data_IF_816279017250
#
_entry.id   IF_816279017250
#
_cell.length_a   1.000
_cell.length_b   1.000
_cell.length_c   1.000
_cell.angle_alpha   90.00
_cell.angle_beta   90.00
_cell.angle_gamma   90.00
#
_symmetry.space_group_name_H-M   'P 1'
#
loop_
_entity.id
_entity.type
_entity.pdbx_description
1 polymer ?
#
# COMPACT_ATOMS: atom_id res chain seq x y z
N UNK A 1 13.34 -9.76 12.73
CA UNK A 1 12.21 -9.09 12.61
C UNK A 1 11.63 -9.65 10.95
N UNK A 2 9.59 -9.74 11.22
CA UNK A 2 9.31 -10.68 10.34
C UNK A 2 9.15 -9.50 8.97
N UNK A 3 9.41 -10.09 7.79
CA UNK A 3 9.14 -9.69 6.52
C UNK A 3 8.05 -8.88 6.56
N UNK A 4 6.81 -8.73 6.84
CA UNK A 4 6.09 -8.24 7.07
C UNK A 4 6.08 -6.92 7.40
N UNK A 5 6.67 -6.51 8.49
CA UNK A 5 7.08 -5.54 9.15
C UNK A 5 8.07 -4.78 9.09
N UNK A 6 9.09 -5.25 8.16
CA UNK A 6 10.42 -4.93 7.54
C UNK A 6 9.84 -4.05 6.57
N UNK A 7 8.57 -4.22 6.24
CA UNK A 7 8.39 -3.87 5.01
C UNK A 7 7.44 -2.92 5.05
N UNK A 8 6.43 -2.69 6.18
CA UNK A 8 5.88 -1.94 6.67
C UNK A 8 6.82 -0.72 7.21
N UNK A 9 7.81 -0.88 7.83
CA UNK A 9 8.57 0.23 8.48
C UNK A 9 9.02 0.55 7.45
N UNK A 10 9.45 0.31 6.21
CA UNK A 10 10.27 0.64 5.48
C UNK A 10 9.41 1.79 4.73
N UNK A 11 8.10 1.67 4.10
CA UNK A 11 7.02 2.56 3.79
C UNK A 11 7.15 3.69 4.45
N UNK A 12 6.26 3.51 5.91
CA UNK A 12 6.52 4.39 6.62
C UNK A 12 7.17 5.44 6.45
N UNK A 13 8.55 5.07 7.06
CA UNK A 13 9.91 5.58 6.55
C UNK A 13 9.79 6.46 5.01
N UNK A 14 9.16 6.24 4.28
CA UNK A 14 9.40 7.10 3.15
C UNK A 14 8.44 8.33 2.99
N UNK A 15 7.58 8.07 3.71
CA UNK A 15 6.13 9.17 4.08
C UNK A 15 5.12 9.34 3.43
N UNK A 16 5.81 8.98 1.63
CA UNK A 16 5.25 8.91 0.40
C UNK A 16 5.56 7.89 -0.49
N UNK A 17 5.39 6.82 -1.16
CA UNK A 17 5.71 5.99 -2.09
C UNK A 17 4.47 5.70 -3.05
N UNK A 18 5.10 5.22 -4.33
CA UNK A 18 3.85 5.44 -5.05
C UNK A 18 3.50 3.66 -5.85
N UNK A 19 2.18 4.25 -6.62
CA UNK A 19 1.51 2.60 -6.27
C UNK A 19 1.08 2.65 -7.82
N UNK A 20 1.96 1.66 -8.71
CA UNK A 20 1.13 1.28 -9.97
C UNK A 20 0.09 0.02 -10.14
N UNK A 21 -0.82 0.76 -10.61
CA UNK A 21 -1.89 0.06 -11.01
C UNK A 21 -2.18 -0.12 -13.44
N UNK A 22 -3.15 -0.98 -13.35
CA UNK A 22 -3.06 -1.10 -14.77
C UNK A 22 -4.48 -0.93 -15.11
N UNK A 23 -4.83 0.40 -16.29
CA UNK A 23 -6.40 0.63 -16.75
C UNK A 23 -5.94 -0.14 -18.12
N UNK A 24 -6.72 -1.48 -18.42
CA UNK A 24 -6.09 -2.10 -19.37
C UNK A 24 -4.93 -2.34 -19.50
N UNK A 25 -4.31 -1.93 -20.73
CA UNK A 25 -2.83 -2.45 -20.97
C UNK A 25 -1.61 -0.80 -20.86
N UNK A 26 -3.01 0.00 -19.93
CA UNK A 26 -2.09 1.44 -19.75
C UNK A 26 -1.30 1.45 -18.09
N UNK A 27 -0.35 1.56 -18.06
CA UNK A 27 0.12 1.36 -16.58
C UNK A 27 -0.39 2.89 -16.42
N UNK A 28 -0.97 3.15 -14.95
CA UNK A 28 -1.12 3.69 -13.81
C UNK A 28 -0.15 4.02 -12.62
N UNK A 29 0.15 5.40 -11.89
CA UNK A 29 0.85 5.34 -10.65
C UNK A 29 0.26 6.80 -10.01
N UNK A 30 0.35 6.87 -8.84
CA UNK A 30 0.43 8.02 -8.11
C UNK A 30 0.67 7.62 -6.86
N UNK A 31 1.03 9.17 -5.85
CA UNK A 31 1.46 8.88 -4.94
C UNK A 31 0.62 8.05 -3.11
N UNK A 32 0.81 7.67 -3.01
CA UNK A 32 0.41 7.35 -1.58
C UNK A 32 0.95 7.56 -0.71
N UNK A 33 0.38 7.54 1.32
CA UNK A 33 0.62 8.23 2.27
C UNK A 33 1.01 7.26 3.73
N UNK A 34 -0.15 6.24 3.32
CA UNK A 34 -0.58 5.98 4.41
C UNK A 34 -0.80 4.11 4.31
N UNK A 35 -0.38 3.93 5.34
CA UNK A 35 -0.34 1.64 5.80
C UNK A 35 -0.57 1.88 7.18
N UNK A 36 -1.02 0.19 7.54
CA UNK A 36 -1.54 0.12 8.27
C UNK A 36 -0.75 -1.62 8.36
N UNK A 37 -0.59 -1.76 10.07
CA UNK A 37 -0.57 -3.68 10.36
C UNK A 37 -1.48 -3.63 10.56
N UNK A 38 -2.99 -4.34 10.18
CA UNK A 38 -3.75 -4.94 10.67
C UNK A 38 -3.77 -6.66 10.69
N UNK A 39 -4.31 -7.67 11.63
CA UNK A 39 -4.23 -8.56 11.89
C UNK A 39 -3.64 -9.46 10.56
N UNK A 40 -2.05 -8.94 11.19
CA UNK A 40 -1.26 -10.07 10.00
C UNK A 40 -1.16 -9.29 8.74
N UNK A 41 -1.68 -8.22 8.36
CA UNK A 41 -1.45 -8.18 6.96
C UNK A 41 -1.24 -6.53 6.76
N UNK A 42 -1.03 -6.56 5.74
CA UNK A 42 -0.61 -4.95 5.01
C UNK A 42 -1.33 -4.39 4.45
N UNK A 43 -1.78 -3.18 4.94
CA UNK A 43 -3.02 -2.48 4.20
C UNK A 43 -2.75 -1.23 3.49
N UNK A 44 -3.88 -0.75 2.93
CA UNK A 44 -3.36 0.43 1.44
C UNK A 44 -4.67 1.17 1.85
N UNK A 45 -5.11 2.36 2.02
CA UNK A 45 -6.00 3.06 1.62
C UNK A 45 -6.30 4.15 0.74
N UNK A 46 -7.58 4.14 0.41
CA UNK A 46 -7.90 5.37 -0.84
C UNK A 46 -9.38 5.95 -0.48
N UNK A 47 -10.31 6.76 -1.46
CA UNK A 47 -11.50 6.82 -1.71
C UNK A 47 -12.09 5.92 -2.73
N UNK A 48 -13.19 5.35 -2.66
CA UNK A 48 -13.84 4.87 -3.66
C UNK A 48 -13.94 5.52 -4.78
N UNK A 49 -14.50 6.93 -4.92
CA UNK A 49 -14.33 7.49 -5.45
C UNK A 49 -13.26 7.66 -6.92
N UNK A 50 -12.10 7.60 -6.35
CA UNK A 50 -10.73 8.15 -6.89
C UNK A 50 -10.52 6.68 -7.91
N UNK A 51 -10.11 7.02 -9.51
CA UNK A 51 -9.76 5.83 -10.67
C UNK A 51 -8.79 4.79 -10.13
N UNK A 52 -7.99 4.91 -9.30
CA UNK A 52 -6.83 4.13 -8.36
C UNK A 52 -8.01 3.00 -7.86
N UNK A 53 -8.89 2.73 -7.30
CA UNK A 53 -10.06 2.26 -6.33
C UNK A 53 -10.52 0.66 -7.39
N UNK A 54 -11.16 1.82 -8.76
CA UNK A 54 -12.09 0.95 -9.43
C UNK A 54 -11.05 0.21 -10.66
N UNK A 55 -9.49 0.86 -10.73
CA UNK A 55 -8.62 -0.17 -11.45
C UNK A 55 -7.97 -1.46 -10.85
N UNK A 56 -7.65 -1.13 -8.93
CA UNK A 56 -7.48 -2.32 -8.62
C UNK A 56 -8.27 -3.44 -8.62
N UNK A 57 -9.88 -3.07 -8.53
CA UNK A 57 -11.07 -4.19 -8.37
C UNK A 57 -11.25 -4.73 -9.77
N UNK A 58 -11.05 -4.43 -11.08
CA UNK A 58 -10.92 -4.63 -11.90
C UNK A 58 -9.56 -5.68 -12.39
N UNK A 59 -8.21 -5.20 -12.04
CA UNK A 59 -7.12 -5.41 -11.90
C UNK A 59 -6.46 -5.57 -10.68
N UNK A 60 -6.43 -6.88 -9.94
CA UNK A 60 -6.01 -6.21 -8.52
C UNK A 60 -4.50 -6.38 -8.53
N UNK A 61 -3.60 -6.80 -9.75
CA UNK A 61 -2.55 -6.66 -9.84
C UNK A 61 -1.71 -5.07 -9.41
N UNK A 62 -0.55 -5.00 -8.22
CA UNK A 62 -0.19 -3.69 -8.19
C UNK A 62 1.34 -3.71 -7.96
N UNK A 63 1.96 -2.84 -7.57
CA UNK A 63 3.58 -2.45 -7.64
C UNK A 63 3.39 -1.28 -6.42
N UNK A 64 3.97 -1.17 -5.49
CA UNK A 64 4.18 -0.20 -4.73
C UNK A 64 5.94 0.04 -5.04
N UNK A 65 6.09 1.46 -4.87
CA UNK A 65 7.75 1.80 -4.99
C UNK A 65 8.16 3.10 -4.49
N UNK A 66 9.02 2.68 -3.57
CA UNK A 66 9.50 3.94 -2.53
C UNK A 66 10.59 4.19 -2.08
N UNK A 67 11.61 5.49 -1.78
CA UNK A 67 12.85 5.48 -1.21
C UNK A 67 12.75 6.22 0.38
N UNK A 68 13.21 5.59 1.25
CA UNK A 68 13.51 5.91 2.88
C UNK A 68 14.81 6.76 2.57
N UNK A 69 15.95 6.30 1.72
CA UNK A 69 17.16 6.90 1.92
C UNK A 69 17.65 6.82 0.48
N UNK A 70 18.62 7.67 0.67
CA UNK A 70 19.21 8.07 -0.84
C UNK A 70 20.04 7.07 -1.05
N UNK A 71 20.00 6.00 -2.35
CA UNK A 71 20.64 5.30 -3.24
C UNK A 71 19.69 3.66 -2.84
N UNK A 72 19.31 3.49 -2.05
CA UNK A 72 17.86 2.46 -1.31
C UNK A 72 16.54 3.08 -2.18
N UNK A 73 15.89 1.77 -2.38
CA UNK A 73 14.52 1.66 -2.54
C UNK A 73 13.89 0.20 -2.22
N UNK A 74 12.72 0.21 -2.47
CA UNK A 74 12.12 -0.72 -2.16
C UNK A 74 10.87 -0.53 -3.56
N UNK A 75 10.66 -2.05 -3.52
CA UNK A 75 9.24 -1.88 -4.67
C UNK A 75 8.99 -3.48 -4.22
N UNK A 76 7.53 -3.68 -4.35
CA UNK A 76 6.64 -4.67 -3.33
C UNK A 76 5.44 -4.85 -4.35
N UNK A 77 5.69 -6.24 -5.01
CA UNK A 77 4.65 -6.69 -6.07
C UNK A 77 3.71 -7.27 -5.47
N UNK A 78 2.06 -7.22 -5.55
CA UNK A 78 1.26 -8.02 -4.29
C UNK A 78 -0.06 -7.91 -5.73
N UNK A 79 -0.92 -8.50 -4.77
CA UNK A 79 -2.58 -8.59 -5.24
C UNK A 79 -3.26 -7.65 -4.49
N UNK A 80 -4.35 -6.51 -4.63
CA UNK A 80 -4.83 -5.80 -4.17
C UNK A 80 -6.16 -6.64 -3.31
N UNK A 81 -6.98 -6.92 -2.27
CA UNK A 81 -7.80 -6.95 -1.56
C UNK A 81 -8.51 -6.34 -1.00
N UNK A 82 -9.92 -6.06 -1.38
CA UNK A 82 -10.39 -4.74 -0.27
C UNK A 82 -11.18 -5.55 0.70
N UNK A 83 -11.00 -5.05 1.73
CA UNK A 83 -11.24 -5.25 2.98
C UNK A 83 -12.62 -4.33 3.29
N UNK A 84 -13.63 -5.13 3.51
CA UNK A 84 -15.07 -4.28 3.51
C UNK A 84 -16.04 -3.85 5.19
N UNK A 85 -14.85 -4.24 5.96
CA UNK A 85 -15.12 -4.15 7.24
C UNK A 85 -14.92 -2.62 7.63
N UNK A 86 -16.19 -2.21 9.10
CA UNK A 86 -15.71 -1.24 9.13
C UNK A 86 -14.50 -1.20 9.97
N UNK A 87 -14.11 -2.04 10.82
CA UNK A 87 -13.15 -2.31 11.85
C UNK A 87 -11.65 -2.14 11.22
N UNK A 88 -11.77 -2.50 10.33
CA UNK A 88 -10.31 -2.43 9.56
C UNK A 88 -10.26 -1.28 8.98
N UNK A 89 -11.35 -0.39 7.94
CA UNK A 89 -10.80 0.92 7.98
C UNK A 89 -10.99 2.29 9.09
N UNK A 90 -11.43 2.04 10.18
CA UNK A 90 -11.13 2.23 11.72
C UNK A 90 -9.92 2.33 11.80
N UNK A 91 -9.10 1.23 11.91
CA UNK A 91 -7.86 0.62 12.48
C UNK A 91 -7.39 1.40 11.70
N UNK A 92 -7.34 1.91 10.15
CA UNK A 92 -6.69 2.06 9.37
C UNK A 92 -6.09 3.78 10.08
N UNK A 93 -7.72 4.39 9.84
CA UNK A 93 -7.70 5.62 10.29
C UNK A 93 -7.14 6.47 11.27
N UNK A 94 -7.17 5.65 12.80
CA UNK A 94 -6.65 5.45 13.72
C UNK A 94 -4.87 5.14 13.97
N UNK A 95 -4.37 4.67 12.96
CA UNK A 95 -3.03 4.26 12.75
C UNK A 95 -2.33 5.64 11.78
N UNK A 96 -3.41 6.60 11.10
CA UNK A 96 -2.79 7.61 10.08
C UNK A 96 -3.84 8.51 10.25
N UNK A 97 -3.73 9.25 11.46
CA UNK A 97 -4.64 9.90 12.21
C UNK A 97 -5.19 11.01 10.77
N UNK A 98 -4.21 11.55 10.01
CA UNK A 98 -4.35 12.33 9.50
C UNK A 98 -5.50 12.57 8.36
N UNK A 99 -5.62 11.32 7.97
CA UNK A 99 -6.93 11.16 6.97
C UNK A 99 -8.49 11.08 7.59
N UNK A 100 -8.31 11.34 9.06
CA UNK A 100 -9.40 11.72 9.39
C UNK A 100 -10.08 13.42 9.54
N UNK A 101 -9.42 13.83 8.71
CA UNK A 101 -9.63 15.29 7.64
C UNK A 101 -10.40 14.93 6.55
N UNK A 102 -10.22 13.78 5.85
CA UNK A 102 -10.80 13.88 4.92
C UNK A 102 -12.13 12.43 4.76
N UNK A 103 -11.66 11.74 6.28
CA UNK A 103 -12.76 10.03 5.67
C UNK A 103 -13.33 9.83 7.05
N UNK A 104 -13.58 9.00 7.04
CA UNK A 104 -14.69 8.73 7.97
C UNK A 104 -14.75 7.41 7.87
N UNK A 105 -14.60 6.06 8.84
CA UNK A 105 -15.12 4.84 8.62
C UNK A 105 -16.41 4.12 7.77
N UNK A 106 -17.47 5.38 8.18
CA UNK A 106 -18.71 5.33 7.84
C UNK A 106 -19.14 6.06 6.65
N UNK A 107 -17.81 6.85 5.90
CA UNK A 107 -18.36 7.79 5.29
C UNK A 107 -19.08 6.81 3.42
N UNK A 108 -18.64 6.14 3.21
CA UNK A 108 -18.94 5.65 2.25
C UNK A 108 -18.39 5.85 1.24
N UNK A 109 -17.19 6.14 1.35
CA UNK A 109 -15.90 6.62 0.52
C UNK A 109 -14.34 5.83 0.94
N UNK A 110 -14.01 5.90 2.12
CA UNK A 110 -13.07 5.43 2.70
C UNK A 110 -13.26 3.62 2.32
N UNK A 111 -12.25 3.46 1.37
CA UNK A 111 -11.88 1.77 1.23
C UNK A 111 -10.52 1.45 1.97
N UNK A 112 -10.09 0.19 2.45
CA UNK A 112 -9.15 -0.27 2.77
C UNK A 112 -8.76 -1.43 1.85
N UNK A 113 -7.59 -1.90 1.29
CA UNK A 113 -7.17 -2.97 0.80
C UNK A 113 -6.00 -3.33 1.16
N UNK A 114 -5.91 -5.04 1.67
CA UNK A 114 -4.62 -5.38 1.63
C UNK A 114 -3.59 -6.26 1.03
N UNK A 115 -2.51 -6.64 0.74
CA UNK A 115 -1.86 -7.40 -0.05
C UNK A 115 -1.53 -8.86 0.13
N UNK A 116 -1.79 -9.35 -0.91
CA UNK A 116 -1.82 -10.49 -1.27
C UNK A 116 -0.69 -11.20 -1.89
N UNK A 117 -0.34 -12.26 -1.90
CA UNK A 117 0.43 -12.74 -2.46
C UNK A 117 1.84 -11.78 -2.95
N UNK A 118 2.30 -11.15 -1.42
CA UNK A 118 3.27 -10.11 -1.98
C UNK A 118 4.43 -10.87 -1.62
N UNK A 119 5.76 -10.20 -2.19
CA UNK A 119 7.03 -9.95 -2.50
C UNK A 119 7.47 -8.23 -2.77
N UNK A 120 8.28 -8.35 -1.58
CA UNK A 120 9.50 -7.21 -1.59
C UNK A 120 10.75 -6.98 -2.11
N UNK A 121 11.09 -6.20 -2.46
CA UNK A 121 12.87 -6.38 -3.02
C UNK A 121 13.38 -5.05 -2.24
N UNK A 122 14.11 -5.03 -1.39
CA UNK A 122 14.76 -4.20 -1.42
C UNK A 122 16.20 -3.93 -2.19
N UNK A 123 16.35 -2.55 -2.77
CA UNK A 123 16.83 -2.76 -3.72
C UNK A 123 18.21 -1.56 -3.46
N UNK A 124 19.81 -1.66 -3.97
CA UNK A 124 20.60 -1.14 -3.76
C UNK A 124 21.40 -0.29 -5.17
N UNK A 125 21.77 1.03 -5.15
CA UNK A 125 22.61 1.18 -6.23
C UNK A 125 23.79 0.20 -6.21
N UNK A 126 24.36 -0.09 -5.29
CA UNK A 126 25.62 -0.73 -5.03
C UNK A 126 25.71 -2.32 -4.90
N UNK A 127 24.57 -2.73 -4.20
CA UNK A 127 24.16 -4.56 -3.77
C UNK A 127 23.24 -4.95 -4.71
N UNK A 128 23.21 -6.26 -4.87
CA UNK A 128 21.96 -6.98 -5.26
C UNK A 128 20.80 -6.77 -4.33
N UNK A 129 19.73 -7.02 -4.63
CA UNK A 129 18.28 -6.75 -4.11
C UNK A 129 18.41 -7.73 -3.29
N UNK A 130 17.72 -7.46 -1.71
CA UNK A 130 17.39 -8.78 -1.21
C UNK A 130 15.63 -9.07 -1.02
N UNK A 131 14.90 -9.71 -1.65
CA UNK A 131 13.60 -10.06 -1.84
C UNK A 131 13.01 -10.91 -0.37
N UNK A 132 12.06 -10.31 -0.18
CA UNK A 132 11.59 -11.35 0.83
C UNK A 132 9.84 -11.15 0.25
N UNK A 133 8.98 -12.24 0.96
CA UNK A 133 7.63 -12.86 1.01
C UNK A 133 6.52 -12.63 1.80
N UNK A 134 5.87 -12.21 1.71
CA UNK A 134 5.06 -12.22 2.39
C UNK A 134 3.15 -11.71 2.73
#
# INVERSE_FOLDING_TARGET
>A
MEAIQEVYEYLKACGTFYLATAEGDQPRVRPFGAVDLYEGKLYLQTGNVKPVFAQMKKNPKIELCGMADEGTWIRVTAQAVQDDRMEARQHMLDANPALKRMYAADDGNCEVVYLRNAAAQFCYFTAPPRTVQF
#
